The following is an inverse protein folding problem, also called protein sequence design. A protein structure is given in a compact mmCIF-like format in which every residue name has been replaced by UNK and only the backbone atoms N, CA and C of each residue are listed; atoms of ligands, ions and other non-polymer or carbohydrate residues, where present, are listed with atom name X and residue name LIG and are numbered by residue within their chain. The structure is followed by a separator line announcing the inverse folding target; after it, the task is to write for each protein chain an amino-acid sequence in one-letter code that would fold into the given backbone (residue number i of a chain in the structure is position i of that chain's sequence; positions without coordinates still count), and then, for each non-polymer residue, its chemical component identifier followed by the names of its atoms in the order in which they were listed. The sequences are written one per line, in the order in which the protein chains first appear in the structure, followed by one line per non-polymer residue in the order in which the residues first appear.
data_IF_635156654291
#
_entry.id   IF_635156654291
#
_cell.length_a   1.000
_cell.length_b   1.000
_cell.length_c   1.000
_cell.angle_alpha   90.00
_cell.angle_beta   90.00
_cell.angle_gamma   90.00
#
_symmetry.space_group_name_H-M   'P 1'
#
loop_
_entity.id
_entity.type
_entity.pdbx_description
1 polymer ?
#
# COMPACT_ATOMS: atom_id res chain seq x y z
N UNK A 1 -6.37 11.24 2.31
CA UNK A 1 -5.13 11.10 3.00
C UNK A 1 -4.34 12.57 2.18
N UNK A 2 -3.75 13.33 2.97
CA UNK A 2 -2.64 14.09 2.45
C UNK A 2 -1.85 13.29 1.56
N UNK A 3 -1.33 13.63 0.36
CA UNK A 3 -0.01 13.58 -0.75
C UNK A 3 -0.87 11.89 -1.71
N UNK A 4 -1.74 11.69 -1.15
CA UNK A 4 -2.50 10.54 -1.88
C UNK A 4 -3.28 10.69 -3.10
N UNK A 5 -3.36 10.00 -4.07
CA UNK A 5 -4.40 10.17 -5.39
C UNK A 5 -4.42 8.61 -5.73
N UNK A 6 -5.63 8.41 -5.49
CA UNK A 6 -5.50 6.46 -5.64
C UNK A 6 -6.93 6.22 -6.90
N UNK A 7 -6.78 5.57 -7.68
CA UNK A 7 -7.58 4.69 -8.34
C UNK A 7 -7.56 3.45 -7.86
N UNK A 8 -9.60 3.10 -7.64
CA UNK A 8 -9.43 1.49 -7.40
C UNK A 8 -10.47 1.04 -8.54
N UNK A 9 -10.23 -0.34 -8.64
CA UNK A 9 -11.14 -1.30 -9.13
C UNK A 9 -11.30 -2.41 -8.57
N UNK A 10 -12.58 -2.90 -8.07
CA UNK A 10 -12.83 -3.68 -7.52
C UNK A 10 -13.53 -4.83 -7.95
N UNK A 11 -12.88 -5.71 -8.41
CA UNK A 11 -13.12 -7.03 -8.89
C UNK A 11 -13.91 -7.83 -7.51
N UNK A 12 -15.00 -8.76 -8.54
CA UNK A 12 -15.82 -9.44 -7.92
C UNK A 12 -15.26 -10.25 -5.84
N UNK A 13 -13.86 -10.95 -6.11
CA UNK A 13 -12.76 -10.95 -4.95
C UNK A 13 -11.82 -10.18 -4.75
N UNK A 14 -11.65 -8.99 -5.23
CA UNK A 14 -10.07 -8.72 -5.01
C UNK A 14 -10.77 -6.85 -5.17
N UNK A 15 -9.40 -6.59 -4.90
CA UNK A 15 -9.36 -4.76 -5.06
C UNK A 15 -7.89 -4.28 -5.60
N UNK A 16 -8.17 -3.93 -6.38
CA UNK A 16 -6.63 -3.30 -7.17
C UNK A 16 -6.85 -1.81 -7.10
N UNK A 17 -6.05 -1.13 -5.97
CA UNK A 17 -5.66 0.60 -5.81
C UNK A 17 -4.31 0.75 -6.40
N UNK A 18 -4.45 1.79 -7.08
CA UNK A 18 -3.18 2.13 -8.01
C UNK A 18 -3.15 3.64 -7.45
N UNK A 19 -1.71 4.17 -6.94
CA UNK A 19 -1.74 5.29 -6.28
C UNK A 19 -0.42 5.96 -6.73
N UNK A 20 -0.81 7.27 -6.73
CA UNK A 20 0.53 8.18 -6.70
C UNK A 20 0.82 8.85 -5.46
N UNK A 21 1.99 9.13 -4.86
CA UNK A 21 1.99 9.43 -3.35
C UNK A 21 2.79 10.43 -3.47
N UNK A 22 3.22 11.44 -2.95
CA UNK A 22 3.99 12.67 -3.02
C UNK A 22 4.92 12.57 -1.84
N UNK A 23 5.87 12.79 -2.58
CA UNK A 23 6.92 12.93 -0.97
C UNK A 23 6.88 13.27 0.41
N UNK A 24 7.36 12.22 0.95
CA UNK A 24 6.88 12.45 2.75
C UNK A 24 5.63 12.32 2.79
N UNK A 25 4.67 11.99 2.18
CA UNK A 25 3.43 11.83 2.52
C UNK A 25 3.51 10.58 3.29
N UNK A 26 2.84 10.32 4.75
CA UNK A 26 2.61 9.41 5.93
C UNK A 26 1.51 8.63 5.50
N UNK A 27 1.51 6.68 5.27
CA UNK A 27 0.30 6.52 5.94
C UNK A 27 0.35 5.71 7.37
N UNK A 28 -0.56 6.35 7.66
CA UNK A 28 -0.55 6.12 9.16
C UNK A 28 -0.57 4.66 9.68
N UNK A 29 -0.21 4.15 10.73
CA UNK A 29 -0.31 2.76 11.20
C UNK A 29 -1.75 2.64 11.17
N UNK A 30 -1.95 1.10 10.51
CA UNK A 30 -3.51 0.42 10.63
C UNK A 30 -3.45 -1.12 10.23
N UNK A 31 -4.64 -1.05 10.30
CA UNK A 31 -4.55 -3.05 10.03
C UNK A 31 -5.69 -3.64 9.10
N UNK A 32 -6.12 -4.55 8.18
CA UNK A 32 -7.33 -4.35 8.10
C UNK A 32 -7.44 -6.25 7.76
N UNK A 33 -8.56 -6.57 7.21
CA UNK A 33 -8.96 -8.13 7.66
C UNK A 33 -7.86 -8.84 6.12
N UNK A 34 -8.06 -7.94 5.32
CA UNK A 34 -7.42 -8.33 3.78
C UNK A 34 -5.99 -8.41 3.43
N UNK A 35 -5.73 -9.92 2.87
CA UNK A 35 -4.18 -9.79 2.78
C UNK A 35 -3.90 -9.19 1.74
N UNK A 36 -3.05 -8.39 1.53
CA UNK A 36 -2.02 -7.25 1.06
C UNK A 36 -1.15 -7.81 0.07
N UNK A 37 -1.38 -7.43 -1.40
CA UNK A 37 0.51 -7.45 -1.71
C UNK A 37 0.63 -5.65 -1.82
N UNK A 38 1.33 -5.41 -2.04
CA UNK A 38 1.96 -3.85 -2.33
C UNK A 38 3.33 -4.02 -2.88
N UNK A 39 3.32 -3.35 -4.49
CA UNK A 39 4.63 -3.70 -5.46
C UNK A 39 4.68 -1.83 -5.71
N UNK A 40 5.89 -1.57 -5.50
CA UNK A 40 6.25 -0.18 -5.63
C UNK A 40 7.18 -0.28 -7.83
N UNK A 41 6.40 0.51 -8.50
CA UNK A 41 6.11 0.48 -9.70
C UNK A 41 7.43 1.18 -10.20
N UNK A 42 7.75 3.29 -8.77
CA UNK A 42 8.05 3.89 -9.29
C UNK A 42 8.84 4.82 -8.01
N UNK A 43 9.88 5.27 -7.44
CA UNK A 43 10.44 5.54 -6.47
C UNK A 43 10.79 4.78 -5.32
N UNK A 44 10.44 5.00 -3.49
CA UNK A 44 11.28 4.68 -2.97
C UNK A 44 10.09 5.15 -1.60
N UNK A 45 9.51 3.20 -0.97
CA UNK A 45 8.86 4.12 0.07
C UNK A 45 9.39 2.90 1.42
N UNK A 46 9.26 3.91 2.24
CA UNK A 46 9.58 2.84 3.66
C UNK A 46 8.34 2.20 3.91
N UNK A 47 8.52 1.07 4.07
CA UNK A 47 7.06 0.34 4.76
C UNK A 47 7.50 -0.95 5.95
N UNK A 48 6.84 -0.55 7.18
CA UNK A 48 6.89 -1.17 8.30
C UNK A 48 5.78 -2.03 8.57
N UNK A 49 5.95 -3.57 8.44
CA UNK A 49 5.28 -4.50 8.49
C UNK A 49 5.92 -5.20 9.83
N UNK A 50 4.60 -5.73 11.38
CA UNK A 50 5.05 -5.95 12.09
C UNK A 50 6.39 -5.58 12.69
N UNK A 51 6.35 -4.14 12.45
CA UNK A 51 7.37 -3.60 13.51
C UNK A 51 8.99 -3.74 12.88
N UNK A 52 8.83 -4.56 11.35
CA UNK A 52 9.91 -4.63 10.25
C UNK A 52 9.95 -3.56 9.39
N UNK A 53 11.02 -2.49 9.55
CA UNK A 53 11.15 -1.38 8.40
C UNK A 53 11.75 -2.42 7.19
N UNK A 54 11.36 -1.84 5.95
CA UNK A 54 12.24 -2.32 5.04
C UNK A 54 11.86 -1.07 3.60
N UNK A 55 13.00 -0.86 3.01
CA UNK A 55 13.00 -0.01 2.08
C UNK A 55 12.50 -0.73 0.23
N UNK A 56 11.57 -0.53 -0.05
CA UNK A 56 11.05 -0.75 -1.73
C UNK A 56 11.18 0.35 -2.57
N UNK A 57 11.59 -0.42 -3.77
CA UNK A 57 11.90 0.45 -4.71
C UNK A 57 11.49 -0.27 -6.05
N UNK A 58 11.46 0.45 -7.00
CA UNK A 58 10.60 -0.32 -8.36
C UNK A 58 11.18 -1.33 -8.88
N UNK A 59 10.09 -2.08 -8.87
CA UNK A 59 10.34 -3.64 -9.30
C UNK A 59 9.99 -4.38 -7.89
N UNK A 60 9.99 -3.91 -6.82
CA UNK A 60 9.75 -4.54 -5.32
C UNK A 60 8.32 -5.09 -5.06
N UNK A 61 8.27 -6.21 -4.69
CA UNK A 61 6.74 -6.68 -4.15
C UNK A 61 6.66 -7.14 -2.54
N UNK A 62 6.27 -6.93 -1.88
CA UNK A 62 5.56 -7.37 -0.49
C UNK A 62 4.25 -8.06 -0.09
N UNK A 63 4.33 -9.13 0.46
CA UNK A 63 2.88 -9.25 1.10
C UNK A 63 2.68 -8.81 2.44
N UNK A 64 1.45 -8.37 2.93
CA UNK A 64 1.24 -7.74 4.25
C UNK A 64 0.08 -9.21 4.77
N UNK A 65 0.26 -9.67 5.06
CA UNK A 65 -0.67 -10.90 5.85
C UNK A 65 -1.77 -10.27 6.61
N UNK A 66 -3.12 -11.14 6.33
CA UNK A 66 -4.22 -10.43 7.17
C UNK A 66 -3.92 -9.47 8.49
N UNK A 67 -4.67 -8.81 9.13
CA UNK A 67 -4.51 -8.37 10.52
C UNK A 67 -3.16 -8.20 10.88
N UNK A 68 -2.22 -8.04 10.54
CA UNK A 68 -1.19 -7.25 10.47
C UNK A 68 -0.88 -5.49 10.43
N UNK A 69 -0.08 -5.14 11.33
CA UNK A 69 -0.33 -3.95 11.76
C UNK A 69 0.59 -3.74 10.68
N UNK A 70 0.62 -2.20 9.86
CA UNK A 70 1.78 -1.30 8.93
C UNK A 70 1.42 -0.27 8.98
N UNK A 71 2.63 0.46 8.36
CA UNK A 71 2.56 1.67 8.53
C UNK A 71 3.86 2.32 7.32
N UNK A 72 3.77 3.06 6.88
CA UNK A 72 4.80 4.01 5.36
C UNK A 72 4.67 4.90 5.39
N UNK A 73 5.95 5.53 4.26
CA UNK A 73 6.24 6.93 4.28
C UNK A 73 6.98 6.66 2.92
N UNK A 74 6.66 7.69 1.91
CA UNK A 74 7.14 7.85 0.66
C UNK A 74 8.50 8.59 1.08
N UNK A 75 9.36 8.00 0.66
CA UNK A 75 10.73 8.77 0.86
C UNK A 75 10.87 9.50 -0.21
N UNK A 76 10.73 8.68 -1.43
CA UNK A 76 10.55 10.40 -2.77
C UNK A 76 8.69 10.03 -3.08
N UNK A 77 8.85 10.80 -4.15
CA UNK A 77 7.34 10.63 -5.01
C UNK A 77 7.55 9.20 -5.54
N UNK A 78 6.14 8.61 -5.08
CA UNK A 78 5.69 7.17 -5.85
C UNK A 78 4.55 7.19 -6.26
N UNK A 79 5.11 5.14 -7.26
CA UNK A 79 3.90 4.95 -7.19
C UNK A 79 3.89 3.78 -7.47
N UNK A 80 2.75 2.85 -6.44
CA UNK A 80 2.29 1.77 -5.82
C UNK A 80 0.90 1.02 -6.76
N UNK A 81 1.15 0.11 -6.41
CA UNK A 81 -0.09 -0.84 -6.86
C UNK A 81 -0.01 -1.98 -5.68
N UNK A 82 -1.56 -1.84 -5.22
CA UNK A 82 -2.10 -2.67 -4.22
C UNK A 82 -2.56 -3.57 -4.24
N UNK A 83 -2.61 -4.68 -4.15
CA UNK A 83 -4.17 -5.74 -4.25
C UNK A 83 -4.31 -6.30 -3.02
N UNK A 84 -6.07 -6.16 -2.90
CA UNK A 84 -6.30 -7.27 -1.58
C UNK A 84 -7.35 -7.86 -1.81
N UNK A 85 -7.32 -8.67 -0.65
CA UNK A 85 -8.10 -10.21 -1.37
C UNK A 85 -8.56 -10.15 0.47
N UNK A 86 -10.32 -10.21 0.81
CA UNK A 86 -11.01 -10.15 -0.39
C UNK A 86 -11.40 -8.64 -0.37
N UNK A 87 -12.22 -8.42 -1.03
CA UNK A 87 -12.67 -7.22 -1.59
C UNK A 87 -12.61 -5.84 -0.73
N UNK A 88 -11.75 -4.73 -0.72
CA UNK A 88 -11.99 -3.57 0.54
C UNK A 88 -13.58 -3.04 0.04
N UNK A 89 -14.06 -3.68 1.27
CA UNK A 89 -15.70 -3.51 1.37
C UNK A 89 -15.68 -1.42 1.83
N UNK A 90 -14.80 -1.13 2.29
CA UNK A 90 -14.59 0.10 3.39
C UNK A 90 -13.99 1.29 2.10
N UNK A 91 -13.31 0.76 0.61
CA UNK A 91 -13.06 1.86 -0.48
C UNK A 91 -14.50 1.27 -1.83
N UNK A 92 -15.33 0.41 -1.18
CA UNK A 92 -16.52 1.06 -1.82
C UNK A 92 -17.34 2.23 -2.10
#
# INVERSE_FOLDING_TARGET
MPGFKGRMVHAENFTIAFWEIEKDSILPEHKHINEQTTQVIKGALELTINGKTQILEGGDIVVIPPNVIHKGKALTNCEITDTFCPTREDYR
#
